data_IF_164518422752
#
_entry.id   IF_164518422752
#
_cell.length_a   1.000
_cell.length_b   1.000
_cell.length_c   1.000
_cell.angle_alpha   90.00
_cell.angle_beta   90.00
_cell.angle_gamma   90.00
#
_symmetry.space_group_name_H-M   'P 1'
#
loop_
_entity.id
_entity.type
_entity.pdbx_description
1 polymer ?
#
# COMPACT_ATOMS: atom_id res chain seq x y z
N UNK A 1 27.24 -25.54 -32.18
CA UNK A 1 27.67 -24.30 -31.73
C UNK A 1 26.84 -23.12 -31.33
N UNK A 2 26.03 -22.52 -30.58
CA UNK A 2 25.87 -21.21 -30.38
C UNK A 2 24.10 -20.88 -29.41
N UNK A 3 25.05 -21.50 -28.24
CA UNK A 3 24.34 -21.12 -27.28
C UNK A 3 23.96 -19.28 -26.74
N UNK A 4 22.42 -18.85 -27.22
CA UNK A 4 22.62 -16.95 -27.39
C UNK A 4 21.26 -17.03 -26.24
N UNK A 5 22.11 -16.48 -25.48
CA UNK A 5 21.25 -15.18 -24.70
C UNK A 5 19.81 -15.26 -23.69
N UNK A 6 19.59 -15.62 -22.70
CA UNK A 6 18.08 -14.90 -22.01
C UNK A 6 18.63 -14.10 -20.65
N UNK A 7 19.53 -13.15 -20.88
CA UNK A 7 20.48 -12.80 -19.97
C UNK A 7 19.31 -10.82 -19.82
N UNK A 8 18.46 -11.04 -20.91
CA UNK A 8 17.90 -9.38 -20.90
C UNK A 8 16.48 -9.53 -19.87
N UNK A 9 15.74 -10.50 -19.62
CA UNK A 9 14.55 -10.35 -18.81
C UNK A 9 14.97 -10.82 -17.26
N UNK A 10 15.52 -10.52 -16.76
CA UNK A 10 16.03 -10.33 -15.49
C UNK A 10 16.05 -9.13 -14.73
N UNK A 11 16.64 -8.04 -15.74
CA UNK A 11 16.71 -6.60 -15.15
C UNK A 11 15.33 -5.71 -14.87
N UNK A 12 14.63 -6.15 -15.52
CA UNK A 12 13.09 -5.79 -15.42
C UNK A 12 12.43 -5.69 -14.41
N UNK A 13 12.64 -7.37 -13.58
CA UNK A 13 12.18 -7.33 -12.15
C UNK A 13 12.76 -6.87 -11.32
N UNK A 14 14.08 -6.15 -11.22
CA UNK A 14 14.74 -5.70 -10.15
C UNK A 14 14.04 -3.84 -9.91
N UNK A 15 13.55 -3.25 -10.89
CA UNK A 15 13.75 -2.20 -10.80
C UNK A 15 11.67 -1.71 -9.93
N UNK A 16 10.85 -2.93 -9.70
CA UNK A 16 9.86 -2.60 -9.13
C UNK A 16 9.59 -2.60 -7.72
N UNK A 17 10.97 -3.18 -6.92
CA UNK A 17 11.17 -3.84 -5.96
C UNK A 17 11.49 -2.74 -4.92
N UNK A 18 12.27 -1.66 -5.66
CA UNK A 18 12.71 -0.35 -5.33
C UNK A 18 11.89 0.65 -4.80
N UNK A 19 10.54 0.32 -4.94
CA UNK A 19 9.91 1.73 -4.44
C UNK A 19 9.91 2.50 -2.78
N UNK A 20 10.53 3.39 -2.48
CA UNK A 20 10.09 4.05 -1.18
C UNK A 20 8.93 4.18 -1.27
N UNK A 21 8.12 3.94 -0.09
CA UNK A 21 7.06 4.63 0.55
C UNK A 21 7.49 6.00 0.66
N UNK A 22 6.45 7.09 -0.03
CA UNK A 22 6.88 8.05 0.61
C UNK A 22 6.42 8.49 2.13
N UNK A 23 6.98 9.28 2.68
CA UNK A 23 6.56 9.87 4.32
C UNK A 23 5.39 10.45 4.44
N UNK A 24 4.62 9.73 5.59
CA UNK A 24 3.38 10.20 5.91
C UNK A 24 3.55 11.72 6.34
N UNK A 25 2.57 12.50 5.79
CA UNK A 25 2.46 14.05 6.10
C UNK A 25 2.43 14.08 7.70
N UNK A 26 3.25 15.26 8.27
CA UNK A 26 2.87 15.62 9.66
C UNK A 26 1.35 15.80 10.30
N UNK A 27 0.16 16.13 9.40
CA UNK A 27 -0.95 16.70 9.60
C UNK A 27 -1.81 15.52 9.68
N UNK A 28 -1.34 13.98 9.52
CA UNK A 28 -1.95 13.00 9.11
C UNK A 28 -1.59 12.27 10.16
N UNK A 29 -3.23 11.28 11.29
CA UNK A 29 -3.15 10.38 11.93
C UNK A 29 -2.92 9.11 10.91
N UNK A 30 -1.84 8.60 11.30
CA UNK A 30 -2.03 6.80 10.47
C UNK A 30 -2.15 5.94 11.89
N UNK A 31 -3.52 5.41 11.62
CA UNK A 31 -3.75 4.05 12.73
C UNK A 31 -3.40 2.86 11.72
N UNK A 32 -2.62 1.75 11.92
CA UNK A 32 -2.17 1.09 10.80
C UNK A 32 -2.63 -0.56 11.61
N UNK A 33 -3.27 -1.54 10.80
CA UNK A 33 -3.61 -2.86 11.20
C UNK A 33 -5.13 -3.15 11.98
N UNK A 34 -6.23 -2.43 11.71
CA UNK A 34 -7.44 -2.11 11.78
C UNK A 34 -8.10 -3.41 11.79
N UNK A 35 -8.28 -4.32 12.63
CA UNK A 35 -9.51 -5.47 12.44
C UNK A 35 -10.64 -4.99 11.87
N UNK A 36 -11.22 -5.34 10.84
CA UNK A 36 -12.50 -5.36 10.51
C UNK A 36 -13.13 -6.07 10.24
N UNK A 37 -12.59 -7.39 10.00
CA UNK A 37 -13.53 -8.86 9.75
C UNK A 37 -11.96 -9.99 9.97
N UNK A 38 -13.14 -10.91 10.81
CA UNK A 38 -12.19 -12.61 11.58
C UNK A 38 -13.07 -13.39 10.67
N UNK A 39 -13.93 -13.21 9.30
CA UNK A 39 -15.12 -14.00 8.74
C UNK A 39 -14.00 -14.63 7.58
N UNK A 40 -13.61 -16.30 7.95
CA UNK A 40 -12.72 -17.06 7.23
C UNK A 40 -11.49 -16.87 7.24
N UNK A 41 -10.73 -15.19 7.15
CA UNK A 41 -9.53 -15.11 7.92
C UNK A 41 -9.73 -13.81 8.62
N UNK A 42 -8.72 -12.84 9.48
CA UNK A 42 -8.26 -12.38 10.23
C UNK A 42 -8.04 -11.07 8.74
N UNK A 43 -8.78 -10.02 8.53
CA UNK A 43 -8.90 -9.02 7.57
C UNK A 43 -8.69 -7.32 8.28
N UNK A 44 -7.87 -6.93 8.02
CA UNK A 44 -7.31 -5.51 8.51
C UNK A 44 -7.16 -4.38 7.39
N UNK A 45 -7.23 -3.14 8.05
CA UNK A 45 -7.23 -1.75 7.10
C UNK A 45 -6.25 -0.76 7.70
N UNK A 46 -5.59 -0.03 7.25
CA UNK A 46 -5.15 1.05 7.89
C UNK A 46 -6.03 2.41 7.72
N UNK A 47 -6.42 3.11 8.91
CA UNK A 47 -7.42 3.92 8.81
C UNK A 47 -6.08 5.47 8.66
N UNK A 48 -6.06 6.50 7.79
CA UNK A 48 -5.72 7.86 7.75
C UNK A 48 -6.71 8.92 7.90
N UNK A 49 -6.03 9.98 8.45
CA UNK A 49 -7.11 10.98 8.48
C UNK A 49 -6.55 12.17 9.18
N UNK A 50 -7.00 13.23 8.51
CA UNK A 50 -6.24 14.86 9.49
C UNK A 50 -6.12 14.59 10.45
N UNK A 51 -4.96 15.32 11.17
CA UNK A 51 -4.95 15.35 12.85
C UNK A 51 -5.84 16.77 13.43
N UNK A 52 -6.52 17.41 12.71
CA UNK A 52 -7.41 18.20 12.41
C UNK A 52 -8.83 17.25 12.49
N UNK A 53 -9.67 17.70 14.24
CA UNK A 53 -11.26 17.46 14.25
C UNK A 53 -11.82 18.24 12.87
N UNK A 54 -13.30 17.18 13.17
CA UNK A 54 -14.17 18.28 12.52
C UNK A 54 -15.27 18.36 13.01
N UNK A 55 -16.20 19.63 12.95
CA UNK A 55 -17.84 19.16 13.56
C UNK A 55 -18.44 18.54 12.72
N UNK A 56 -18.11 18.24 11.36
CA UNK A 56 -19.13 17.55 10.49
C UNK A 56 -18.25 16.25 9.73
N UNK A 57 -19.26 15.95 9.50
CA UNK A 57 -18.57 14.29 8.85
C UNK A 57 -17.79 14.72 7.21
N UNK A 58 -16.56 13.89 7.16
CA UNK A 58 -16.18 14.25 6.08
C UNK A 58 -15.96 13.03 5.19
N UNK A 59 -15.93 12.74 3.57
CA UNK A 59 -16.19 12.15 2.99
C UNK A 59 -14.61 11.03 2.92
N UNK A 60 -14.77 9.63 3.11
CA UNK A 60 -13.94 8.38 3.63
C UNK A 60 -13.67 8.20 1.62
N UNK A 61 -12.27 7.65 1.34
CA UNK A 61 -11.88 6.98 0.46
C UNK A 61 -11.42 5.84 0.62
N UNK A 62 -11.72 4.94 0.35
CA UNK A 62 -11.78 3.43 0.43
C UNK A 62 -10.56 2.97 -0.85
N UNK A 63 -9.26 2.58 -0.22
CA UNK A 63 -8.36 2.09 -1.91
C UNK A 63 -7.94 0.66 -1.36
N UNK A 64 -7.79 0.32 -1.71
CA UNK A 64 -7.80 -1.61 -2.01
C UNK A 64 -6.49 -1.42 -3.37
N UNK A 65 -5.16 -1.57 -2.81
CA UNK A 65 -3.95 -1.99 -3.38
C UNK A 65 -4.31 -3.03 -4.75
N UNK A 66 -3.53 -2.89 -5.83
CA UNK A 66 -3.15 -4.22 -6.41
C UNK A 66 -2.16 -5.12 -6.16
N UNK A 67 -1.90 -5.85 -7.07
CA UNK A 67 -0.97 -6.82 -7.24
C UNK A 67 -1.32 -8.14 -7.20
N UNK A 68 -2.04 -8.96 -8.09
CA UNK A 68 -2.51 -9.97 -8.27
C UNK A 68 -2.23 -11.48 -7.32
#
# INVERSE_FOLDING_TARGET
MRIFFPLASCVLALTAAAQTAPPIPDNILHEADIEYSNVGQRVAMDVLRPKEQSTEPRAAVVLVHGGG
#
